data_IF_529382967817
#
_entry.id   IF_529382967817
#
_cell.length_a   1.000
_cell.length_b   1.000
_cell.length_c   1.000
_cell.angle_alpha   90.00
_cell.angle_beta   90.00
_cell.angle_gamma   90.00
#
_symmetry.space_group_name_H-M   'P 1'
#
loop_
_entity.id
_entity.type
_entity.pdbx_description
1 polymer ?
#
# COMPACT_ATOMS: atom_id res chain seq x y z
N UNK A 1 21.59 -15.05 -14.28
CA UNK A 1 19.78 -15.36 -14.37
C UNK A 1 19.38 -13.97 -14.08
N UNK A 2 18.23 -13.23 -14.82
CA UNK A 2 18.03 -12.10 -14.86
C UNK A 2 16.92 -12.43 -13.83
N UNK A 3 16.30 -11.27 -12.74
CA UNK A 3 15.19 -11.46 -11.63
C UNK A 3 14.09 -10.93 -12.32
N UNK A 4 13.95 -10.08 -13.13
CA UNK A 4 12.63 -9.46 -14.05
C UNK A 4 12.17 -10.29 -15.04
N UNK A 5 12.64 -11.70 -15.27
CA UNK A 5 12.07 -12.71 -15.99
C UNK A 5 11.33 -13.79 -15.22
N UNK A 6 11.44 -13.79 -13.95
CA UNK A 6 11.42 -14.78 -12.89
C UNK A 6 10.08 -14.23 -11.84
N UNK A 7 8.88 -15.21 -11.49
CA UNK A 7 7.96 -15.01 -10.78
C UNK A 7 8.67 -14.76 -9.67
N UNK A 8 7.91 -14.09 -8.24
CA UNK A 8 8.28 -14.22 -7.24
C UNK A 8 8.02 -15.25 -6.58
N UNK A 9 7.45 -16.08 -6.62
CA UNK A 9 6.69 -17.07 -6.34
C UNK A 9 7.51 -18.42 -6.56
N UNK A 10 8.25 -18.38 -7.64
CA UNK A 10 9.23 -19.31 -7.68
C UNK A 10 10.22 -19.34 -6.98
N UNK A 11 10.60 -18.59 -6.11
CA UNK A 11 11.69 -18.47 -5.27
C UNK A 11 11.14 -19.06 -3.79
N UNK A 12 12.30 -19.48 -2.77
CA UNK A 12 11.86 -19.89 -1.45
C UNK A 12 11.24 -18.61 -0.44
N UNK A 13 10.76 -18.62 0.64
CA UNK A 13 10.09 -17.22 1.18
C UNK A 13 11.23 -16.11 1.58
N UNK A 14 12.89 -16.62 2.00
CA UNK A 14 13.65 -14.90 2.25
C UNK A 14 14.09 -14.99 1.01
N UNK A 15 14.19 -16.17 -0.47
CA UNK A 15 14.57 -15.80 -1.31
C UNK A 15 14.35 -14.50 -2.40
N UNK A 16 12.03 -14.71 -1.98
CA UNK A 16 11.35 -14.09 -2.15
C UNK A 16 11.61 -12.44 -1.77
N UNK A 17 11.59 -12.32 -0.57
CA UNK A 17 11.98 -11.04 0.13
C UNK A 17 13.29 -10.48 -0.27
N UNK A 18 14.70 -11.20 -0.96
CA UNK A 18 15.46 -10.94 -0.70
C UNK A 18 16.06 -9.91 -2.43
N UNK A 19 14.93 -10.86 -3.40
CA UNK A 19 14.50 -10.68 -4.76
C UNK A 19 13.61 -9.86 -5.13
N UNK A 20 12.99 -9.40 -4.09
CA UNK A 20 11.57 -8.02 -3.54
C UNK A 20 12.30 -6.71 -3.55
N UNK A 21 13.24 -6.77 -2.56
CA UNK A 21 14.28 -5.86 -2.40
C UNK A 21 15.32 -5.36 -3.12
N UNK A 22 15.69 -6.18 -4.54
CA UNK A 22 16.64 -6.12 -5.39
C UNK A 22 15.66 -5.58 -6.67
N UNK A 23 14.77 -5.77 -6.65
CA UNK A 23 14.00 -5.43 -7.85
C UNK A 23 13.85 -3.77 -7.30
N UNK A 24 13.23 -3.83 -6.62
CA UNK A 24 13.33 -2.58 -5.69
C UNK A 24 14.31 -1.24 -5.70
N UNK A 25 15.45 -2.11 -6.16
CA UNK A 25 16.56 -0.74 -6.04
C UNK A 25 17.51 -1.02 -7.51
N UNK A 26 16.82 -1.64 -8.32
CA UNK A 26 16.88 -1.58 -9.73
C UNK A 26 17.87 -2.94 -9.90
N UNK A 27 18.04 -3.74 -9.54
CA UNK A 27 19.11 -4.61 -9.29
C UNK A 27 18.75 -5.81 -10.16
N UNK A 28 18.89 -6.27 -11.05
CA UNK A 28 18.63 -7.52 -11.91
C UNK A 28 19.00 -8.42 -11.72
N UNK A 29 20.08 -8.57 -11.01
CA UNK A 29 21.20 -9.98 -11.34
C UNK A 29 21.82 -10.19 -9.96
N UNK A 30 21.99 -11.45 -9.39
CA UNK A 30 22.81 -12.23 -8.12
C UNK A 30 24.19 -11.61 -8.19
N UNK A 31 24.21 -10.85 -9.69
CA UNK A 31 26.10 -10.90 -9.98
C UNK A 31 25.74 -9.02 -9.27
N UNK A 32 25.02 -8.47 -9.32
CA UNK A 32 24.52 -7.20 -8.88
C UNK A 32 24.65 -6.79 -7.40
N UNK A 33 23.84 -7.99 -6.97
CA UNK A 33 24.04 -7.54 -5.59
C UNK A 33 25.07 -8.31 -5.09
N UNK A 34 25.89 -8.89 -5.70
CA UNK A 34 27.15 -9.29 -5.18
C UNK A 34 28.18 -8.25 -5.66
N UNK A 35 27.94 -6.97 -6.60
CA UNK A 35 29.19 -6.11 -6.73
C UNK A 35 28.86 -5.20 -5.85
N UNK A 36 27.22 -5.04 -5.32
CA UNK A 36 26.89 -4.33 -4.51
C UNK A 36 27.60 -4.22 -3.27
N UNK A 37 27.37 -5.61 -2.66
CA UNK A 37 27.49 -5.97 -1.54
C UNK A 37 29.11 -6.05 -1.24
N UNK A 38 29.83 -5.83 -2.44
CA UNK A 38 31.92 -5.95 -2.36
C UNK A 38 31.92 -4.54 -2.15
N UNK A 39 31.30 -4.09 -3.32
CA UNK A 39 31.68 -2.16 -3.04
C UNK A 39 30.84 -1.48 -1.35
N UNK A 40 29.86 -1.39 -1.18
CA UNK A 40 29.50 -1.13 -0.16
C UNK A 40 29.30 -1.70 1.13
N UNK A 41 29.56 -2.84 0.86
CA UNK A 41 29.85 -3.79 2.53
C UNK A 41 30.71 -4.92 2.55
N UNK A 42 32.12 -4.53 2.22
CA UNK A 42 33.05 -5.37 1.83
C UNK A 42 33.54 -6.08 2.83
N UNK A 43 33.50 -5.44 4.11
CA UNK A 43 34.42 -5.97 5.48
C UNK A 43 33.16 -6.88 6.12
N UNK A 44 32.15 -6.88 6.04
CA UNK A 44 30.84 -8.28 6.06
C UNK A 44 30.93 -9.19 5.41
N UNK A 45 31.03 -8.98 3.94
CA UNK A 45 30.71 -10.30 3.07
C UNK A 45 32.72 -10.48 2.95
N UNK A 46 33.50 -10.32 3.15
CA UNK A 46 34.99 -10.55 2.99
C UNK A 46 35.07 -11.87 2.86
N UNK A 47 35.51 -12.73 1.81
CA UNK A 47 35.76 -14.18 1.33
C UNK A 47 36.90 -14.52 2.36
N UNK A 48 36.84 -15.51 2.11
CA UNK A 48 38.09 -16.12 3.63
C UNK A 48 39.58 -15.84 2.46
N UNK A 49 40.42 -15.87 3.03
CA UNK A 49 42.22 -15.84 2.58
C UNK A 49 42.68 -16.48 1.78
N UNK A 50 43.05 -17.04 0.34
CA UNK A 50 43.21 -17.81 -0.58
C UNK A 50 44.93 -17.69 -0.81
N UNK A 51 45.21 -18.98 -0.14
CA UNK A 51 46.56 -19.23 -0.57
C UNK A 51 46.65 -19.55 -1.96
N UNK A 52 47.80 -19.47 -2.29
CA UNK A 52 48.19 -19.88 -3.91
C UNK A 52 48.98 -21.30 -3.87
N UNK A 53 49.80 -21.94 -4.60
CA UNK A 53 50.70 -23.18 -4.26
C UNK A 53 51.85 -22.95 -3.49
N UNK A 54 52.49 -21.43 -3.29
CA UNK A 54 53.18 -21.18 -2.33
C UNK A 54 52.98 -20.72 -1.28
N UNK A 55 51.63 -20.98 -0.38
CA UNK A 55 51.17 -20.16 0.51
C UNK A 55 51.29 -18.36 0.51
N UNK A 56 51.19 -17.85 -0.62
CA UNK A 56 50.75 -16.39 -0.53
C UNK A 56 49.89 -16.07 -0.67
N UNK A 57 49.16 -15.12 -0.03
CA UNK A 57 47.89 -14.70 -0.20
C UNK A 57 47.74 -14.46 -1.49
N UNK A 58 46.67 -14.70 -2.21
CA UNK A 58 46.43 -13.77 -3.36
C UNK A 58 44.73 -12.86 -3.28
N UNK A 59 45.05 -11.71 -3.60
CA UNK A 59 43.70 -10.97 -3.15
C UNK A 59 43.36 -10.41 -4.49
N UNK A 60 42.04 -10.85 -5.11
CA UNK A 60 41.67 -10.79 -6.43
C UNK A 60 39.93 -9.86 -6.44
N UNK A 61 39.60 -9.17 -6.36
CA UNK A 61 38.29 -8.83 -6.74
C UNK A 61 37.35 -9.13 -7.51
N UNK A 62 37.73 -9.56 -8.75
CA UNK A 62 36.66 -11.11 -9.27
C UNK A 62 36.57 -12.05 -8.53
N UNK A 63 37.80 -12.66 -8.02
CA UNK A 63 37.16 -13.86 -7.19
C UNK A 63 36.43 -13.79 -6.10
N UNK A 64 37.30 -12.71 -5.70
CA UNK A 64 36.17 -12.38 -4.29
C UNK A 64 34.50 -12.55 -4.48
N UNK A 65 34.11 -11.19 -5.44
CA UNK A 65 32.92 -11.12 -6.09
C UNK A 65 32.30 -12.64 -6.63
N UNK A 66 32.91 -13.34 -7.49
CA UNK A 66 32.71 -14.90 -7.30
C UNK A 66 32.17 -15.77 -6.70
N UNK A 67 32.83 -15.55 -5.58
CA UNK A 67 32.79 -15.86 -4.13
C UNK A 67 31.11 -15.82 -3.67
N UNK A 68 31.50 -14.01 -3.45
CA UNK A 68 30.22 -13.62 -3.07
C UNK A 68 28.91 -13.77 -3.72
N UNK A 69 29.19 -14.07 -4.76
CA UNK A 69 27.93 -14.59 -5.70
C UNK A 69 27.41 -15.94 -5.64
N UNK A 70 28.22 -16.84 -5.32
CA UNK A 70 27.97 -18.13 -4.81
C UNK A 70 27.32 -17.68 -3.51
N UNK A 71 27.56 -17.17 -2.91
CA UNK A 71 26.73 -17.31 -1.13
C UNK A 71 25.41 -16.38 -1.42
N UNK A 72 25.24 -15.30 -2.72
CA UNK A 72 23.96 -14.98 -2.93
C UNK A 72 23.03 -15.67 -3.13
N UNK A 73 23.78 -16.50 -4.00
CA UNK A 73 23.57 -17.62 -5.02
C UNK A 73 22.49 -18.72 -4.24
N UNK A 74 22.72 -19.15 -3.17
CA UNK A 74 22.51 -19.80 -1.81
C UNK A 74 21.23 -19.17 -1.30
N UNK A 75 21.66 -18.03 -0.43
CA UNK A 75 20.86 -17.16 0.01
C UNK A 75 19.38 -17.29 -0.64
N UNK A 76 19.47 -16.66 -2.08
CA UNK A 76 18.37 -16.74 -3.06
C UNK A 76 17.03 -18.31 -3.24
N UNK A 77 18.34 -19.18 -2.84
CA UNK A 77 17.71 -20.37 -2.96
C UNK A 77 17.20 -20.61 -1.18
N UNK A 78 17.17 -19.93 -0.20
CA UNK A 78 16.79 -20.33 0.97
C UNK A 78 15.49 -19.63 1.06
N UNK A 79 14.53 -21.42 1.72
CA UNK A 79 13.54 -20.83 2.55
C UNK A 79 13.50 -20.07 4.08
N UNK A 80 14.41 -20.55 4.83
CA UNK A 80 14.65 -19.55 5.90
C UNK A 80 16.12 -19.02 6.30
N UNK A 81 15.48 -17.54 6.76
CA UNK A 81 16.34 -16.37 6.96
C UNK A 81 17.40 -17.12 7.71
N UNK A 82 17.16 -17.54 9.34
CA UNK A 82 17.93 -18.36 9.92
C UNK A 82 18.95 -19.01 9.49
N UNK A 83 18.98 -19.68 8.63
CA UNK A 83 19.95 -20.36 8.03
C UNK A 83 20.89 -19.49 7.37
N UNK A 84 20.72 -18.11 6.40
CA UNK A 84 21.67 -17.20 6.51
C UNK A 84 22.49 -16.26 7.20
N UNK A 85 23.88 -16.37 6.69
CA UNK A 85 24.99 -16.27 7.56
C UNK A 85 24.45 -14.72 8.41
N UNK A 86 24.77 -14.13 9.72
CA UNK A 86 24.36 -12.82 10.41
C UNK A 86 24.85 -12.02 9.77
N UNK A 87 26.27 -12.19 9.39
CA UNK A 87 27.12 -10.89 8.61
C UNK A 87 26.24 -10.34 6.73
N UNK A 88 26.01 -11.67 6.46
CA UNK A 88 24.85 -11.20 5.08
C UNK A 88 24.12 -10.61 5.39
N UNK A 89 22.94 -11.28 6.45
CA UNK A 89 21.68 -10.21 6.88
C UNK A 89 22.15 -8.83 7.28
N UNK A 90 23.18 -8.55 7.93
CA UNK A 90 23.52 -7.24 8.07
C UNK A 90 23.95 -6.45 6.74
N UNK A 91 24.52 -6.75 5.73
CA UNK A 91 24.96 -6.54 4.65
C UNK A 91 24.14 -6.08 3.54
N UNK A 92 22.68 -7.50 3.51
CA UNK A 92 21.77 -7.00 2.87
C UNK A 92 20.85 -6.10 3.73
N UNK A 93 20.65 -6.01 5.05
CA UNK A 93 20.18 -4.57 5.59
C UNK A 93 20.72 -3.09 5.13
N UNK A 94 22.04 -3.28 5.28
CA UNK A 94 22.34 -2.12 4.97
C UNK A 94 22.43 -1.72 3.55
N UNK A 95 22.75 -2.91 2.66
CA UNK A 95 22.61 -2.03 1.63
C UNK A 95 21.05 -2.07 0.90
N UNK A 96 19.83 -2.26 1.40
CA UNK A 96 18.73 -2.36 0.69
C UNK A 96 17.45 -1.22 1.65
N UNK A 97 19.07 -0.57 2.18
CA UNK A 97 17.87 0.40 3.59
C UNK A 97 17.11 -0.17 4.42
N UNK A 98 16.92 -1.69 4.57
CA UNK A 98 15.86 -2.35 5.31
C UNK A 98 16.48 -2.60 6.84
N UNK A 99 15.42 -2.82 7.48
CA UNK A 99 15.75 -3.42 8.94
C UNK A 99 16.22 -4.99 8.72
N UNK A 100 16.78 -5.53 9.76
CA UNK A 100 17.03 -7.07 10.08
C UNK A 100 15.83 -7.75 10.53
N UNK A 101 15.22 -7.00 11.39
CA UNK A 101 13.95 -7.78 11.53
C UNK A 101 12.81 -8.25 10.43
N UNK A 102 12.91 -7.34 9.56
CA UNK A 102 12.12 -7.25 8.40
C UNK A 102 12.79 -8.65 7.17
N UNK A 103 14.12 -8.30 7.45
CA UNK A 103 14.96 -9.59 6.34
C UNK A 103 14.61 -11.39 7.17
N UNK A 104 14.48 -11.26 8.60
CA UNK A 104 14.33 -12.12 9.36
C UNK A 104 12.85 -12.89 9.26
N UNK A 105 12.05 -12.02 8.90
CA UNK A 105 10.24 -12.01 8.90
C UNK A 105 9.67 -11.88 10.20
N UNK A 106 10.45 -11.20 10.80
CA UNK A 106 9.77 -10.89 12.32
C UNK A 106 8.77 -9.73 11.86
N UNK A 107 9.13 -8.73 11.09
CA UNK A 107 8.02 -7.70 10.78
C UNK A 107 7.99 -7.82 9.58
N UNK A 108 6.72 -7.24 8.82
CA UNK A 108 6.66 -6.71 7.63
C UNK A 108 7.19 -5.05 7.24
N UNK A 109 7.74 -4.59 8.41
CA UNK A 109 8.01 -3.37 8.34
C UNK A 109 9.39 -3.01 8.11
N UNK A 110 9.41 -2.45 6.54
CA UNK A 110 11.30 -2.47 6.29
C UNK A 110 12.15 -1.34 7.00
N UNK A 111 11.17 -0.12 7.34
CA UNK A 111 11.97 0.70 8.00
C UNK A 111 12.89 0.49 9.21
N UNK A 112 14.43 0.77 8.58
CA UNK A 112 15.26 1.12 9.91
C UNK A 112 15.12 2.20 10.74
N UNK A 113 14.20 2.94 10.54
CA UNK A 113 13.95 4.31 11.73
C UNK A 113 12.76 3.36 12.82
N UNK A 114 13.42 2.86 13.92
CA UNK A 114 12.92 2.37 14.61
C UNK A 114 11.14 3.21 15.10
N UNK A 115 11.42 4.26 15.38
CA UNK A 115 10.14 5.19 15.47
C UNK A 115 8.99 4.97 14.42
N UNK A 116 9.42 4.60 13.43
CA UNK A 116 8.19 4.40 11.69
C UNK A 116 8.02 2.94 12.32
N UNK A 117 8.44 2.01 12.45
CA UNK A 117 8.07 0.49 12.93
C UNK A 117 7.67 0.68 14.13
N UNK A 118 7.75 1.58 15.34
CA UNK A 118 7.14 1.52 16.46
C UNK A 118 5.71 1.66 16.24
N UNK A 119 5.50 2.62 15.34
CA UNK A 119 4.27 3.59 14.92
C UNK A 119 3.16 2.40 14.47
N UNK A 120 3.57 1.88 13.05
CA UNK A 120 3.34 1.27 12.19
C UNK A 120 2.69 -0.26 13.07
N UNK A 121 3.74 -0.82 14.19
CA UNK A 121 3.32 -2.03 14.51
C UNK A 121 1.96 -1.77 15.59
N UNK A 122 2.18 -0.54 16.16
CA UNK A 122 1.24 0.16 17.35
C UNK A 122 0.16 0.61 16.61
N UNK A 123 0.10 0.76 15.51
CA UNK A 123 -1.37 1.31 14.79
C UNK A 123 -1.76 0.59 13.59
N UNK A 124 -0.60 0.10 12.83
CA UNK A 124 -1.35 -1.61 11.99
C UNK A 124 -1.29 -0.68 10.83
N UNK A 125 -1.26 0.88 10.75
CA UNK A 125 -0.44 1.44 9.49
C UNK A 125 0.89 1.04 8.29
N UNK A 126 0.68 1.26 7.60
CA UNK A 126 1.81 0.92 6.69
C UNK A 126 2.57 2.06 6.67
N UNK A 127 4.12 1.59 6.31
CA UNK A 127 5.36 2.36 6.26
C UNK A 127 5.04 3.17 5.78
N UNK A 128 4.57 2.90 4.15
CA UNK A 128 4.38 4.50 3.55
C UNK A 128 3.57 5.29 4.04
N UNK A 129 2.16 4.65 4.59
CA UNK A 129 1.25 5.97 5.28
C UNK A 129 2.04 6.93 6.30
N UNK A 130 2.56 6.04 7.14
CA UNK A 130 3.65 6.67 8.07
C UNK A 130 4.82 7.64 7.49
N UNK A 131 5.11 7.10 6.61
CA UNK A 131 5.98 8.61 5.77
C UNK A 131 5.56 9.33 5.36
N UNK A 132 4.37 9.33 4.57
CA UNK A 132 3.32 10.51 4.20
C UNK A 132 2.95 11.21 5.58
N UNK A 133 2.68 11.02 6.55
CA UNK A 133 2.27 11.62 8.01
C UNK A 133 3.23 12.33 8.09
N UNK A 134 4.81 11.93 8.36
CA UNK A 134 6.14 12.62 8.61
C UNK A 134 6.33 13.39 7.69
N UNK A 135 6.50 13.13 6.74
CA UNK A 135 6.88 13.96 5.64
C UNK A 135 5.99 15.35 5.50
N UNK A 136 5.12 15.04 5.29
CA UNK A 136 3.80 16.30 5.17
C UNK A 136 3.28 17.15 6.58
N UNK A 137 4.40 16.93 7.85
CA UNK A 137 4.28 17.31 8.78
C UNK A 137 4.77 19.05 8.88
N UNK A 138 4.03 19.81 8.83
CA UNK A 138 4.29 21.56 8.64
C UNK A 138 4.30 21.55 10.19
N UNK A 139 5.08 21.72 11.02
CA UNK A 139 5.08 22.28 11.89
C UNK A 139 4.90 23.73 12.27
N UNK A 140 4.61 24.28 11.27
CA UNK A 140 3.96 26.23 11.31
C UNK A 140 2.95 26.23 10.05
N UNK A 141 1.85 25.62 10.16
CA UNK A 141 0.97 25.52 8.76
C UNK A 141 0.35 27.36 8.65
N UNK A 142 0.62 27.92 7.89
CA UNK A 142 -0.23 29.20 7.51
C UNK A 142 -1.43 29.13 7.52
N UNK A 143 -1.63 28.41 6.37
CA UNK A 143 -2.98 27.90 5.80
C UNK A 143 -4.13 26.82 6.52
N UNK A 144 -3.18 25.72 6.22
CA UNK A 144 -4.12 24.45 6.16
C UNK A 144 -2.73 23.71 6.65
N UNK A 145 -3.19 22.37 7.55
CA UNK A 145 -2.18 21.33 7.24
C UNK A 145 -2.74 19.79 7.07
N UNK A 146 -1.84 19.49 5.90
CA UNK A 146 -2.65 18.35 5.78
C UNK A 146 -2.68 17.02 6.99
N UNK A 147 -1.59 16.93 7.63
CA UNK A 147 -1.36 16.18 8.70
C UNK A 147 -2.55 16.45 10.02
N UNK A 148 -2.77 17.96 9.89
CA UNK A 148 -3.62 18.00 11.17
C UNK A 148 -5.41 17.64 10.67
N UNK A 149 -5.69 17.65 9.24
CA UNK A 149 -6.57 17.46 8.42
C UNK A 149 -6.94 15.97 8.67
N UNK A 150 -6.23 15.21 8.70
CA UNK A 150 -6.03 13.52 9.04
C UNK A 150 -6.35 13.44 10.30
N UNK A 151 -5.47 13.79 11.37
CA UNK A 151 -5.83 13.60 12.81
C UNK A 151 -7.23 13.97 13.01
N UNK A 152 -8.13 14.91 12.64
CA UNK A 152 -9.07 15.44 12.84
C UNK A 152 -9.88 14.25 12.66
N UNK A 153 -9.84 13.88 10.99
CA UNK A 153 -10.21 12.86 10.53
C UNK A 153 -10.48 11.12 11.50
N UNK A 154 -9.12 11.10 11.87
CA UNK A 154 -8.75 10.11 13.07
C UNK A 154 -9.32 10.34 14.22
N UNK A 155 -9.80 11.39 14.41
CA UNK A 155 -10.25 11.56 15.86
C UNK A 155 -12.02 11.80 15.86
N UNK A 156 -12.29 11.46 15.02
CA UNK A 156 -13.38 11.76 14.24
C UNK A 156 -14.40 10.11 14.39
N UNK A 157 -16.01 9.99 14.59
CA UNK A 157 -16.23 8.94 14.17
C UNK A 157 -16.36 8.56 13.00
N UNK A 158 -16.05 9.63 11.97
CA UNK A 158 -15.56 8.75 10.41
C UNK A 158 -14.49 7.68 10.44
N UNK A 159 -13.72 7.68 11.25
CA UNK A 159 -12.49 6.74 11.59
C UNK A 159 -13.61 5.41 11.36
N UNK A 160 -14.34 5.30 12.47
CA UNK A 160 -15.30 3.82 12.27
C UNK A 160 -16.26 3.77 11.31
N UNK A 161 -16.82 4.73 11.18
CA UNK A 161 -18.46 4.67 10.20
C UNK A 161 -18.11 4.45 8.78
N UNK A 162 -16.90 5.06 7.87
CA UNK A 162 -16.56 4.91 7.11
C UNK A 162 -16.55 3.86 6.39
N UNK A 163 -15.15 2.71 7.10
CA UNK A 163 -14.88 1.34 7.04
C UNK A 163 -16.04 0.63 7.16
N UNK A 164 -17.07 0.79 8.26
CA UNK A 164 -17.46 0.04 8.81
C UNK A 164 -19.16 -0.14 7.32
N UNK A 165 -19.60 1.21 6.74
CA UNK A 165 -20.15 1.38 5.95
C UNK A 165 -19.51 1.05 4.48
N UNK A 166 -18.53 0.82 4.21
CA UNK A 166 -18.08 0.49 3.22
C UNK A 166 -17.94 -1.06 2.90
N UNK A 167 -17.43 -1.90 4.37
CA UNK A 167 -17.97 -3.05 4.54
C UNK A 167 -18.87 -3.93 4.26
N UNK A 168 -20.19 -3.25 5.08
CA UNK A 168 -21.54 -3.45 4.25
C UNK A 168 -22.03 -3.61 3.25
N UNK A 169 -21.82 -2.14 2.44
CA UNK A 169 -21.60 -1.99 1.12
C UNK A 169 -20.80 -3.18 0.44
N UNK A 170 -19.17 -3.97 0.92
CA UNK A 170 -18.50 -4.90 -0.27
C UNK A 170 -19.38 -5.81 -0.04
N UNK A 171 -19.72 -6.42 1.07
CA UNK A 171 -20.51 -7.78 1.09
C UNK A 171 -21.96 -7.87 0.41
N UNK A 172 -22.47 -6.81 0.18
CA UNK A 172 -23.70 -6.98 -0.74
C UNK A 172 -23.24 -7.06 -2.10
N UNK A 173 -22.32 -5.90 -2.46
CA UNK A 173 -21.38 -6.56 -4.38
C UNK A 173 -20.82 -8.10 -4.30
N UNK A 174 -20.69 -8.51 -3.18
CA UNK A 174 -19.99 -9.93 -2.98
C UNK A 174 -21.29 -10.67 -3.20
N UNK A 175 -22.37 -10.51 -2.58
CA UNK A 175 -23.47 -11.40 -2.49
C UNK A 175 -24.02 -11.65 -3.81
N UNK A 176 -24.04 -10.73 -4.89
CA UNK A 176 -24.59 -10.22 -5.87
C UNK A 176 -23.58 -10.84 -6.94
N UNK A 177 -22.40 -10.68 -6.55
CA UNK A 177 -21.52 -11.33 -7.70
C UNK A 177 -21.27 -13.12 -7.47
N UNK A 178 -21.26 -13.98 -6.13
CA UNK A 178 -21.53 -14.95 -6.03
C UNK A 178 -23.13 -15.67 -6.39
N UNK A 179 -24.38 -14.58 -6.51
CA UNK A 179 -25.79 -15.03 -7.38
C UNK A 179 -25.35 -15.48 -8.50
N UNK A 180 -24.52 -14.09 -9.49
CA UNK A 180 -24.37 -14.45 -10.84
C UNK A 180 -23.02 -15.75 -10.86
N UNK A 181 -22.11 -15.68 -10.55
CA UNK A 181 -21.58 -17.21 -10.31
C UNK A 181 -22.18 -18.12 -10.48
N UNK A 182 -23.73 -18.63 -9.61
CA UNK A 182 -24.03 -19.33 -9.22
C UNK A 182 -25.36 -20.12 -10.75
N UNK A 183 -25.41 -18.48 -11.05
CA UNK A 183 -26.36 -18.45 -12.21
C UNK A 183 -25.49 -18.74 -13.50
N UNK A 184 -24.38 -18.67 -13.60
CA UNK A 184 -23.54 -18.93 -15.32
C UNK A 184 -23.08 -20.69 -14.69
N UNK A 185 -22.87 -21.07 -13.49
CA UNK A 185 -22.58 -22.38 -13.51
C UNK A 185 -24.11 -23.32 -13.37
N UNK A 186 -25.08 -22.88 -12.96
CA UNK A 186 -26.35 -23.98 -13.15
C UNK A 186 -26.70 -23.69 -14.85
N UNK A 187 -26.81 -22.58 -15.72
CA UNK A 187 -26.94 -22.48 -17.07
C UNK A 187 -25.23 -23.42 -18.29
N UNK A 188 -24.34 -23.74 -17.36
CA UNK A 188 -23.08 -24.36 -17.68
C UNK A 188 -23.75 -25.65 -17.69
N UNK A 189 -23.92 -26.28 -16.60
CA UNK A 189 -24.73 -27.93 -15.80
C UNK A 189 -25.79 -27.98 -17.01
N UNK A 190 -26.53 -27.11 -17.50
CA UNK A 190 -28.10 -27.50 -18.08
C UNK A 190 -27.45 -27.52 -19.69
N UNK A 191 -26.21 -27.19 -20.16
CA UNK A 191 -26.03 -27.11 -21.49
C UNK A 191 -25.20 -28.21 -21.73
N UNK A 192 -24.85 -28.83 -20.56
CA UNK A 192 -24.12 -30.29 -20.85
C UNK A 192 -24.32 -31.67 -19.94
N UNK A 193 -25.64 -31.24 -19.64
CA UNK A 193 -26.00 -33.04 -18.64
C UNK A 193 -27.10 -32.63 -19.29
N UNK A 194 -27.78 -34.33 -19.98
CA UNK A 194 -29.00 -34.30 -20.53
C UNK A 194 -29.66 -35.24 -19.28
N UNK A 195 -31.25 -34.15 -19.51
CA UNK A 195 -32.06 -34.27 -17.94
C UNK A 195 -33.36 -34.77 -18.74
N UNK A 196 -34.26 -35.66 -18.27
CA UNK A 196 -35.86 -35.95 -18.47
C UNK A 196 -36.17 -34.28 -18.77
N UNK A 197 -37.21 -34.41 -19.62
CA UNK A 197 -37.68 -33.65 -19.74
C UNK A 197 -38.68 -32.32 -18.42
N UNK A 198 -39.04 -33.38 -17.53
CA UNK A 198 -39.78 -32.79 -16.43
C UNK A 198 -38.95 -32.07 -15.65
N UNK A 199 -37.53 -32.98 -15.46
CA UNK A 199 -36.47 -32.13 -14.88
C UNK A 199 -35.64 -31.13 -14.93
N UNK A 200 -35.92 -31.15 -16.62
CA UNK A 200 -34.91 -30.00 -17.10
C UNK A 200 -35.92 -28.71 -17.31
N UNK A 201 -37.46 -28.87 -16.80
CA UNK A 201 -37.89 -27.57 -16.45
C UNK A 201 -38.48 -27.15 -15.25
N UNK A 202 -37.64 -27.74 -14.58
CA UNK A 202 -37.82 -27.31 -12.87
C UNK A 202 -36.19 -26.85 -12.88
N UNK A 203 -35.35 -27.44 -13.51
CA UNK A 203 -33.67 -26.84 -13.21
C UNK A 203 -33.78 -25.50 -13.68
N UNK A 204 -34.44 -24.98 -15.40
CA UNK A 204 -34.04 -24.06 -16.24
C UNK A 204 -35.09 -23.14 -15.26
N UNK A 205 -35.76 -23.16 -14.19
CA UNK A 205 -36.67 -22.20 -13.65
C UNK A 205 -35.68 -21.84 -12.46
N UNK A 206 -34.76 -22.08 -12.35
CA UNK A 206 -33.74 -21.71 -11.03
C UNK A 206 -32.98 -20.50 -11.70
N UNK A 207 -32.11 -20.35 -12.47
CA UNK A 207 -31.40 -19.24 -12.93
C UNK A 207 -32.61 -18.04 -12.97
N UNK A 208 -33.95 -18.21 -13.21
CA UNK A 208 -35.01 -17.05 -13.49
C UNK A 208 -35.09 -16.90 -12.06
N UNK A 209 -35.01 -17.60 -11.06
CA UNK A 209 -35.47 -17.50 -9.09
C UNK A 209 -34.16 -16.51 -9.25
N UNK A 210 -33.26 -16.78 -9.45
CA UNK A 210 -31.69 -16.54 -8.66
C UNK A 210 -31.38 -14.81 -9.50
N UNK A 211 -31.99 -14.88 -10.87
CA UNK A 211 -31.97 -13.66 -11.37
C UNK A 211 -32.75 -12.51 -10.45
N UNK A 212 -33.98 -13.01 -10.64
CA UNK A 212 -34.55 -12.00 -9.21
C UNK A 212 -34.13 -11.66 -7.75
N UNK A 213 -33.78 -12.79 -7.07
CA UNK A 213 -33.21 -12.52 -6.20
C UNK A 213 -31.44 -11.90 -6.54
N UNK A 214 -30.63 -11.33 -7.45
CA UNK A 214 -30.25 -10.95 -8.02
C UNK A 214 -30.43 -9.18 -8.36
N UNK A 215 -31.32 -9.09 -8.91
CA UNK A 215 -31.98 -7.65 -8.68
C UNK A 215 -32.37 -7.19 -7.04
N UNK A 216 -33.19 -7.71 -6.86
CA UNK A 216 -33.31 -7.21 -5.33
C UNK A 216 -32.00 -6.81 -4.27
N UNK A 217 -31.23 -7.43 -4.79
CA UNK A 217 -29.93 -7.51 -3.91
C UNK A 217 -28.59 -6.14 -4.69
N UNK A 218 -28.77 -6.16 -5.87
CA UNK A 218 -28.87 -4.66 -6.56
C UNK A 218 -29.07 -3.50 -6.48
N UNK A 219 -30.73 -3.30 -5.75
CA UNK A 219 -31.34 -2.32 -5.18
C UNK A 219 -30.37 -1.77 -3.50
N UNK A 220 -30.16 -3.09 -2.94
CA UNK A 220 -29.57 -3.07 -1.79
C UNK A 220 -28.06 -2.59 -1.55
N UNK A 221 -27.12 -3.01 -3.16
CA UNK A 221 -26.21 -2.60 -2.80
C UNK A 221 -26.15 -0.80 -3.33
N UNK A 222 -27.14 -0.11 -4.12
CA UNK A 222 -27.22 0.97 -4.62
C UNK A 222 -27.95 1.62 -3.02
N UNK A 223 -28.81 1.04 -2.44
CA UNK A 223 -29.16 2.02 -0.87
C UNK A 223 -27.74 1.74 -0.03
N UNK A 224 -26.79 0.56 -0.09
CA UNK A 224 -25.88 0.68 1.12
C UNK A 224 -24.18 1.78 0.04
N UNK A 225 -24.62 1.76 -0.87
CA UNK A 225 -23.31 3.21 -1.63
C UNK A 225 -24.08 4.10 -1.33
N UNK A 226 -25.25 4.55 -1.25
CA UNK A 226 -25.99 5.69 -1.35
C UNK A 226 -26.01 6.70 -0.39
N UNK A 227 -25.94 5.63 1.04
CA UNK A 227 -25.48 5.75 2.89
C UNK A 227 -24.06 5.71 2.88
N UNK A 228 -23.59 5.31 2.23
CA UNK A 228 -21.56 5.38 2.55
C UNK A 228 -21.13 6.65 1.79
N UNK A 229 -21.72 7.54 1.01
CA UNK A 229 -21.72 8.82 0.29
C UNK A 229 -22.05 9.75 1.21
N UNK A 230 -23.37 9.19 1.74
CA UNK A 230 -23.69 10.72 2.01
C UNK A 230 -22.98 10.95 3.81
N UNK A 231 -22.79 9.76 4.20
CA UNK A 231 -21.87 9.84 5.27
C UNK A 231 -20.34 10.30 5.04
N UNK A 232 -19.82 10.02 3.89
CA UNK A 232 -18.72 10.72 3.71
C UNK A 232 -18.89 12.04 3.47
N UNK A 233 -20.31 12.77 2.61
CA UNK A 233 -20.78 13.95 1.99
C UNK A 233 -20.49 14.72 3.45
N UNK A 234 -21.62 14.14 4.46
CA UNK A 234 -21.69 14.83 5.56
C UNK A 234 -20.95 15.42 6.52
N UNK A 235 -19.65 14.43 6.51
CA UNK A 235 -18.34 14.52 7.46
C UNK A 235 -17.88 15.85 6.26
N UNK A 236 -17.48 15.50 5.18
CA UNK A 236 -16.80 16.48 4.64
C UNK A 236 -17.21 17.81 4.85
N UNK A 237 -18.59 18.15 4.50
CA UNK A 237 -19.54 19.46 4.92
C UNK A 237 -19.05 20.05 6.05
N UNK A 238 -19.25 19.32 6.87
CA UNK A 238 -18.82 19.71 8.71
C UNK A 238 -17.93 20.10 8.88
N UNK A 239 -16.52 19.27 8.34
CA UNK A 239 -15.49 20.27 8.05
C UNK A 239 -15.10 21.10 7.46
N UNK A 240 -15.80 21.34 6.16
CA UNK A 240 -15.71 22.59 5.42
C UNK A 240 -16.51 23.89 5.93
N UNK A 241 -17.42 23.25 6.52
CA UNK A 241 -17.98 24.76 7.05
C UNK A 241 -17.28 25.24 8.77
N UNK A 242 -16.97 23.96 9.27
CA UNK A 242 -15.76 24.65 10.47
C UNK A 242 -14.41 25.69 10.29
N UNK A 243 -14.32 25.13 8.91
CA UNK A 243 -12.52 25.47 8.36
C UNK A 243 -13.32 26.68 7.92
N UNK A 244 -14.19 27.14 6.97
CA UNK A 244 -14.88 28.34 6.44
C UNK A 244 -14.65 29.37 7.56
N UNK A 245 -15.50 28.73 8.38
CA UNK A 245 -16.08 29.87 9.90
C UNK A 245 -14.44 30.27 10.35
N UNK A 246 -13.26 29.61 10.03
CA UNK A 246 -12.00 29.86 10.47
C UNK A 246 -11.45 31.32 10.03
N UNK A 247 -11.82 31.20 8.80
CA UNK A 247 -11.06 32.04 7.94
C UNK A 247 -11.88 33.14 8.16
N UNK A 248 -11.08 34.42 7.69
CA UNK A 248 -11.30 35.65 7.44
C UNK A 248 -12.77 36.33 8.05
N UNK A 249 -11.92 35.71 9.26
CA UNK A 249 -13.20 36.94 10.45
C UNK A 249 -13.55 38.19 10.68
N UNK A 250 -12.95 38.91 10.00
CA UNK A 250 -12.71 40.55 10.14
C UNK A 250 -13.24 40.91 8.40
N UNK A 251 -13.45 40.01 7.92
CA UNK A 251 -13.59 40.83 6.14
C UNK A 251 -15.07 41.13 5.92
N UNK A 252 -16.05 40.78 6.74
CA UNK A 252 -17.30 40.95 6.61
C UNK A 252 -17.28 42.97 6.78
N UNK A 253 -16.40 43.59 7.72
CA UNK A 253 -16.35 44.83 7.78
C UNK A 253 -15.45 45.14 6.74
N UNK A 254 -14.29 44.82 6.78
CA UNK A 254 -13.76 44.82 5.51
C UNK A 254 -14.15 45.13 4.49
N UNK A 255 -15.06 44.70 4.05
CA UNK A 255 -16.12 43.81 2.59
C UNK A 255 -16.68 45.10 2.40
N UNK A 256 -17.91 45.84 4.03
CA UNK A 256 -18.54 46.77 4.26
C UNK A 256 -17.48 47.98 4.02
N UNK A 257 -16.78 48.26 4.76
CA UNK A 257 -16.17 49.68 4.29
C UNK A 257 -15.62 49.69 2.83
N UNK A 258 -15.16 48.80 2.06
CA UNK A 258 -14.81 48.73 0.96
C UNK A 258 -16.05 49.34 0.19
N UNK A 259 -16.70 48.31 0.10
CA UNK A 259 -18.30 49.23 -0.24
C UNK A 259 -18.55 50.69 -0.04
N UNK A 260 -18.33 50.65 1.37
CA UNK A 260 -18.48 52.57 1.76
C UNK A 260 -17.83 53.09 1.04
N UNK A 261 -16.59 53.31 0.82
CA UNK A 261 -15.85 54.14 0.13
C UNK A 261 -16.05 54.32 -1.16
N UNK A 262 -16.34 53.28 -2.40
CA UNK A 262 -16.87 53.24 -3.45
C UNK A 262 -17.77 53.84 -3.88
N UNK A 263 -18.67 53.53 -3.31
CA UNK A 263 -20.28 54.50 -3.02
C UNK A 263 -19.59 56.26 -2.72
N UNK A 264 -18.94 56.34 -1.86
CA UNK A 264 -18.67 57.95 -1.50
C UNK A 264 -17.56 58.57 -2.94
N UNK A 265 -16.58 58.11 -3.52
CA UNK A 265 -16.50 58.17 -4.52
C UNK A 265 -17.08 58.23 -6.01
N UNK A 266 -18.27 57.57 -6.03
CA UNK A 266 -19.24 57.49 -6.93
C UNK A 266 -19.88 59.02 -6.65
N UNK A 267 -20.52 59.24 -5.53
CA UNK A 267 -21.40 60.17 -5.06
C UNK A 267 -20.69 61.21 -5.59
N UNK A 268 -19.23 61.52 -5.20
CA UNK A 268 -18.29 62.53 -5.35
C UNK A 268 -18.06 62.95 -6.98
N UNK A 269 -17.98 62.04 -7.79
CA UNK A 269 -18.28 62.18 -9.22
C UNK A 269 -19.30 62.33 -10.13
N UNK A 270 -20.30 62.46 -9.31
CA UNK A 270 -21.44 62.90 -9.81
C UNK A 270 -22.02 64.55 -9.33
N UNK A 271 -21.12 64.68 -8.60
CA UNK A 271 -21.45 66.28 -7.83
C UNK A 271 -20.79 67.18 -8.81
N UNK A 272 -19.89 66.70 -9.90
CA UNK A 272 -19.10 67.59 -10.59
C UNK A 272 -19.76 68.08 -12.07
#
# INVERSE_FOLDING_TARGET
MAFKKLKLEEFPKFGQKLMGLARENDIETPAEIAQSLYTRCYELVKPGERKNKYGKIVKSEENDIKSIIKIVQVHLNEENAYNVQSKYMYAYSQLFECSIDYLYGITEVRSQHLDIRQICEKTGLSEKAVTNLIENHDNYPENFSVTEWWSQLLEDRAFYDIPIVWRTYSERVLERQDLQKRIDAINKALGEVELDSIIRILQEMRPDTLERFKREKEDTCYGSFGKMMQYIQNYLESRTASWVEKQHKDYDEMYYRSEINKLKIIEASLKV
#
